data_IF_208012452772
#
_entry.id   IF_208012452772
#
_cell.length_a   1.000
_cell.length_b   1.000
_cell.length_c   1.000
_cell.angle_alpha   90.00
_cell.angle_beta   90.00
_cell.angle_gamma   90.00
#
_symmetry.space_group_name_H-M   'P 1'
#
loop_
_entity.id
_entity.type
_entity.pdbx_description
1 polymer ?
#
# COMPACT_ATOMS: atom_id res chain seq x y z
N UNK A 1 -42.37 5.76 26.67
CA UNK A 1 -42.19 5.41 25.50
C UNK A 1 -41.40 6.37 24.73
N UNK A 2 -40.93 7.77 24.92
CA UNK A 2 -40.08 8.40 24.38
C UNK A 2 -38.40 7.83 25.33
N UNK A 3 -38.22 7.31 25.56
CA UNK A 3 -36.67 6.82 26.20
C UNK A 3 -35.85 5.87 25.51
N UNK A 4 -37.11 5.16 24.85
CA UNK A 4 -36.70 3.33 24.01
C UNK A 4 -36.31 4.27 23.00
N UNK A 5 -36.83 5.00 21.79
CA UNK A 5 -36.11 6.23 20.90
C UNK A 5 -34.96 6.39 20.84
N UNK A 6 -34.27 7.04 22.26
CA UNK A 6 -33.74 7.51 22.07
C UNK A 6 -32.04 6.70 22.11
N UNK A 7 -32.45 5.36 22.86
CA UNK A 7 -31.81 4.52 22.88
C UNK A 7 -31.19 3.86 22.17
N UNK A 8 -32.07 3.70 20.90
CA UNK A 8 -31.76 3.14 19.36
C UNK A 8 -31.26 4.04 18.81
N UNK A 9 -31.44 5.50 18.62
CA UNK A 9 -30.58 6.30 17.83
C UNK A 9 -29.28 6.04 18.37
N UNK A 10 -28.44 6.26 19.04
CA UNK A 10 -27.30 6.05 20.38
C UNK A 10 -26.60 4.36 19.25
N UNK A 11 -27.42 3.26 19.79
CA UNK A 11 -26.85 2.50 18.65
C UNK A 11 -26.93 2.38 17.40
N UNK A 12 -27.78 3.21 16.83
CA UNK A 12 -26.95 3.27 15.14
C UNK A 12 -25.76 4.04 14.98
N UNK A 13 -25.71 5.26 15.84
CA UNK A 13 -24.34 6.34 15.54
C UNK A 13 -22.93 5.00 15.34
N UNK A 14 -23.45 3.81 16.52
CA UNK A 14 -22.01 2.82 16.49
C UNK A 14 -21.57 1.88 15.74
N UNK A 15 -22.74 1.98 14.70
CA UNK A 15 -22.08 1.16 13.51
C UNK A 15 -21.77 1.71 12.10
N UNK A 16 -21.44 2.65 11.95
CA UNK A 16 -20.62 3.44 10.51
C UNK A 16 -19.53 3.60 11.03
N UNK A 17 -18.38 2.96 11.32
CA UNK A 17 -17.34 2.75 11.52
C UNK A 17 -17.18 1.24 10.58
N UNK A 18 -16.80 2.05 9.44
CA UNK A 18 -16.27 1.17 7.96
C UNK A 18 -15.03 1.26 8.63
N UNK A 19 -14.45 0.32 9.49
CA UNK A 19 -13.38 -0.20 10.03
C UNK A 19 -11.99 -0.69 8.94
N UNK A 20 -11.79 0.05 7.92
CA UNK A 20 -10.61 -0.22 7.12
C UNK A 20 -9.26 -0.66 7.58
N UNK A 21 -9.53 -1.21 8.75
CA UNK A 21 -8.24 -2.21 9.50
C UNK A 21 -8.00 -3.18 8.59
N UNK A 22 -6.81 -3.62 8.08
CA UNK A 22 -6.09 -4.41 7.69
C UNK A 22 -6.47 -6.00 8.42
N UNK A 23 -7.07 -6.36 7.96
CA UNK A 23 -7.40 -8.03 8.51
C UNK A 23 -6.17 -8.71 8.63
N UNK A 24 -6.12 -8.62 10.05
CA UNK A 24 -5.37 -9.35 10.83
C UNK A 24 -4.91 -10.73 10.22
N UNK A 25 -3.03 -11.27 9.60
CA UNK A 25 -3.29 -12.23 9.43
C UNK A 25 -3.18 -12.38 7.48
N UNK A 26 -3.13 -11.04 6.99
CA UNK A 26 -3.28 -10.59 5.57
C UNK A 26 -1.72 -9.77 5.07
N UNK A 27 -1.06 -9.16 6.40
CA UNK A 27 0.03 -8.74 6.23
C UNK A 27 0.99 -9.05 6.91
N UNK A 28 2.37 -8.93 6.95
CA UNK A 28 3.30 -9.08 7.46
C UNK A 28 3.98 -7.75 7.21
N UNK A 29 4.98 -7.98 8.56
CA UNK A 29 6.68 -6.40 8.41
C UNK A 29 7.69 -7.61 8.18
N UNK A 30 8.55 -7.11 7.10
CA UNK A 30 9.22 -7.66 6.86
C UNK A 30 10.75 -7.05 7.43
N UNK A 31 11.56 -7.15 7.79
CA UNK A 31 12.49 -6.58 8.47
C UNK A 31 13.63 -5.83 7.29
N UNK A 32 14.14 -4.83 7.43
CA UNK A 32 15.18 -4.63 5.73
C UNK A 32 15.97 -4.91 6.08
N UNK A 33 16.81 -5.60 4.96
CA UNK A 33 18.08 -6.11 5.19
C UNK A 33 19.04 -5.54 3.60
N UNK A 34 19.92 -4.66 3.80
CA UNK A 34 19.96 -3.84 2.90
C UNK A 34 20.96 -5.14 1.66
N UNK A 35 21.69 -6.08 2.05
CA UNK A 35 22.18 -6.66 0.73
C UNK A 35 21.32 -7.93 -0.21
N UNK A 36 20.13 -8.18 0.57
CA UNK A 36 19.38 -8.72 0.39
C UNK A 36 18.11 -7.98 -0.63
N UNK A 37 18.00 -6.74 -0.19
CA UNK A 37 16.37 -5.69 -0.55
C UNK A 37 17.26 -4.33 -0.91
N UNK A 38 18.01 -4.65 -1.21
CA UNK A 38 18.68 -2.81 -2.24
C UNK A 38 17.77 -2.32 -3.26
N UNK A 39 17.14 -3.64 -4.01
CA UNK A 39 16.41 -3.15 -4.83
C UNK A 39 15.25 -2.70 -4.40
N UNK A 40 14.41 -2.35 -3.63
CA UNK A 40 13.51 -1.60 -2.74
C UNK A 40 13.94 -0.41 -2.64
N UNK A 41 15.35 -0.38 -2.11
CA UNK A 41 15.95 0.58 -1.40
C UNK A 41 16.84 1.12 -1.30
N UNK A 42 18.00 2.24 -2.17
CA UNK A 42 19.41 1.78 -2.34
C UNK A 42 20.23 1.85 -1.18
N UNK A 43 19.52 2.84 -0.12
CA UNK A 43 20.21 2.72 1.50
C UNK A 43 19.05 2.76 2.57
N UNK A 44 18.98 2.45 3.72
CA UNK A 44 18.46 2.89 4.71
C UNK A 44 18.77 1.93 6.04
N UNK A 45 18.27 2.17 6.82
CA UNK A 45 17.95 1.24 8.49
C UNK A 45 16.90 0.81 8.64
N UNK A 46 16.88 -0.22 8.67
CA UNK A 46 15.23 -1.04 9.38
C UNK A 46 14.90 -0.17 10.14
N UNK A 47 13.80 -0.37 10.48
CA UNK A 47 12.70 0.49 11.74
C UNK A 47 11.37 -0.57 11.60
N UNK A 48 10.41 -0.23 12.73
CA UNK A 48 9.16 -0.92 13.22
C UNK A 48 8.13 -0.09 12.45
N UNK A 49 7.45 -0.61 12.39
CA UNK A 49 5.54 -0.46 12.17
C UNK A 49 4.56 -0.30 12.94
N UNK A 50 3.98 0.59 13.93
CA UNK A 50 2.85 0.16 14.72
C UNK A 50 1.26 0.51 14.35
N UNK A 51 0.98 -0.18 14.73
CA UNK A 51 -0.78 0.25 14.36
C UNK A 51 -1.37 1.41 13.75
N UNK A 52 -0.76 2.51 14.67
CA UNK A 52 -0.79 4.02 14.03
C UNK A 52 -0.52 4.06 12.69
N UNK A 53 0.79 3.90 12.44
CA UNK A 53 1.32 4.03 10.97
C UNK A 53 0.71 3.31 10.41
N UNK A 54 0.50 1.87 10.35
CA UNK A 54 -0.27 1.55 9.32
C UNK A 54 -1.61 2.12 9.07
N UNK A 55 -2.68 2.65 10.05
CA UNK A 55 -3.74 3.14 9.46
C UNK A 55 -3.37 4.51 9.02
N UNK A 56 -2.77 5.24 8.74
CA UNK A 56 -1.73 6.21 8.31
C UNK A 56 -1.63 6.22 6.87
N UNK A 57 -0.73 4.74 6.20
CA UNK A 57 -0.42 4.19 5.62
C UNK A 57 -1.58 3.99 4.78
N UNK A 58 -2.69 3.33 5.35
CA UNK A 58 -3.67 2.82 4.85
C UNK A 58 -4.77 4.16 4.00
N UNK A 59 -4.62 5.41 4.84
CA UNK A 59 -5.12 6.70 4.65
C UNK A 59 -4.70 7.48 3.29
N UNK A 60 -3.45 7.13 3.06
CA UNK A 60 -2.37 7.59 2.00
C UNK A 60 -3.10 6.82 0.93
N UNK A 61 -3.09 5.60 0.81
CA UNK A 61 -3.23 4.57 -0.13
C UNK A 61 -4.54 4.40 -0.87
N UNK A 62 -5.37 4.48 0.48
CA UNK A 62 -6.88 4.06 -0.56
C UNK A 62 -7.83 4.86 -1.14
N UNK A 63 -7.19 6.67 -1.16
CA UNK A 63 -7.78 6.78 -2.13
C UNK A 63 -7.41 6.64 -3.74
N UNK A 64 -5.89 6.74 -3.79
CA UNK A 64 -5.00 6.47 -4.79
C UNK A 64 -4.99 4.81 -5.94
N UNK A 65 -5.89 4.11 -5.00
CA UNK A 65 -5.27 2.85 -5.52
C UNK A 65 -6.47 1.69 -5.31
N UNK A 66 -8.33 2.29 -4.93
CA UNK A 66 -9.05 2.16 -4.32
C UNK A 66 -9.81 1.49 -5.67
N UNK A 67 -9.86 1.47 -7.05
CA UNK A 67 -10.49 0.84 -8.02
C UNK A 67 -9.26 -0.61 -7.94
N UNK A 68 -8.46 -1.07 -7.74
CA UNK A 68 -7.72 -1.89 -7.14
C UNK A 68 -8.40 -2.96 -5.71
N UNK A 69 -8.27 -2.30 -4.93
CA UNK A 69 -8.65 -2.38 -3.48
C UNK A 69 -10.09 -2.79 -3.88
N UNK A 70 -11.25 -2.60 -4.58
CA UNK A 70 -12.27 -2.76 -4.12
C UNK A 70 -12.64 -3.96 -4.96
N UNK A 71 -11.96 -4.55 -6.20
CA UNK A 71 -11.98 -5.54 -7.02
C UNK A 71 -11.73 -6.90 -6.46
N UNK A 72 -10.65 -6.86 -5.50
CA UNK A 72 -10.02 -7.94 -4.81
C UNK A 72 -9.51 -8.14 -3.12
N UNK A 73 -9.51 -8.63 -2.27
CA UNK A 73 -8.63 -9.03 -1.05
C UNK A 73 -6.95 -9.19 -1.51
N UNK A 74 -6.18 -8.47 -1.14
CA UNK A 74 -4.77 -8.44 -1.09
C UNK A 74 -4.04 -9.08 0.11
N UNK A 75 -2.92 -9.84 0.31
CA UNK A 75 -1.74 -9.93 1.14
C UNK A 75 -0.85 -8.97 1.11
N UNK A 76 -0.38 -8.09 1.74
CA UNK A 76 0.45 -7.15 1.92
C UNK A 76 1.79 -7.58 2.87
N UNK A 77 2.99 -6.97 1.90
CA UNK A 77 4.51 -7.49 3.00
C UNK A 77 4.72 -5.62 2.89
N UNK A 78 5.19 -5.60 3.91
CA UNK A 78 5.44 -3.88 4.35
C UNK A 78 7.40 -4.20 4.28
N UNK A 79 7.92 -3.44 4.22
CA UNK A 79 8.89 -3.37 4.55
C UNK A 79 10.12 -1.78 4.67
N UNK A 80 9.31 -1.17 6.37
CA UNK A 80 9.86 0.21 6.33
C UNK A 80 10.98 0.61 6.48
N UNK A 81 11.67 1.68 6.39
CA UNK A 81 13.05 2.05 6.51
C UNK A 81 13.14 3.24 6.79
N UNK A 82 14.16 3.99 7.41
CA UNK A 82 14.54 5.44 7.76
C UNK A 82 15.58 5.62 6.62
N UNK A 83 15.03 6.63 5.78
CA UNK A 83 16.27 7.10 4.56
C UNK A 83 17.60 7.78 5.44
N UNK A 84 18.27 8.42 4.30
CA UNK A 84 19.54 8.62 5.20
C UNK A 84 19.13 10.18 5.49
N UNK A 85 18.24 10.72 4.74
CA UNK A 85 17.60 12.63 5.41
C UNK A 85 16.47 12.23 6.78
N UNK A 86 16.09 11.02 7.24
CA UNK A 86 15.57 10.29 8.29
C UNK A 86 13.98 10.13 8.31
N UNK A 87 13.81 10.30 6.97
CA UNK A 87 12.40 10.27 6.54
C UNK A 87 12.02 8.61 6.82
N UNK A 88 10.69 8.18 7.06
CA UNK A 88 10.21 6.70 7.62
C UNK A 88 9.88 7.07 5.89
N UNK A 89 9.82 5.74 5.38
CA UNK A 89 9.67 5.43 4.26
C UNK A 89 9.56 3.86 3.72
N UNK A 90 8.33 3.52 3.65
CA UNK A 90 7.83 2.01 3.52
C UNK A 90 7.28 1.42 2.08
N UNK A 91 7.94 0.40 1.89
CA UNK A 91 7.54 -0.32 0.58
C UNK A 91 6.59 -1.31 1.00
N UNK A 92 5.63 -1.11 -0.16
CA UNK A 92 4.60 -2.58 0.08
C UNK A 92 3.91 -3.21 -1.14
N UNK A 93 4.37 -4.57 -1.02
CA UNK A 93 4.07 -5.40 -1.87
C UNK A 93 2.72 -6.06 -1.62
N UNK A 94 1.60 -5.97 -2.60
CA UNK A 94 0.56 -6.34 -2.55
C UNK A 94 0.49 -7.90 -3.59
N UNK A 95 -0.37 -9.02 -3.13
CA UNK A 95 -0.43 -10.03 -3.58
C UNK A 95 -1.73 -10.78 -3.39
N UNK A 96 -2.35 -10.85 -4.68
CA UNK A 96 -3.91 -11.27 -4.11
C UNK A 96 -3.87 -12.81 -4.39
N UNK A 97 -5.13 -13.38 -4.01
CA UNK A 97 -4.44 -15.20 -3.44
C UNK A 97 -4.37 -15.67 -2.71
N UNK A 98 -4.29 -16.47 -1.61
CA UNK A 98 -3.56 -17.22 -0.80
C UNK A 98 -2.69 -17.63 -1.42
N UNK A 99 -1.39 -17.46 -0.51
CA UNK A 99 -0.18 -17.28 -0.46
C UNK A 99 -0.05 -18.89 -0.31
N UNK A 100 0.42 -19.62 -1.37
CA UNK A 100 0.20 -21.20 -1.08
C UNK A 100 1.69 -21.48 -0.05
N UNK A 101 2.05 -21.17 0.35
CA UNK A 101 3.06 -20.98 1.61
C UNK A 101 3.85 -20.08 2.22
N UNK A 102 4.17 -20.85 4.05
CA UNK A 102 4.67 -19.08 4.84
C UNK A 102 5.51 -18.38 4.12
N UNK A 103 6.52 -18.78 3.31
CA UNK A 103 7.59 -17.99 2.46
C UNK A 103 7.79 -16.04 2.23
N UNK A 104 6.32 -16.24 1.92
CA UNK A 104 5.79 -14.97 1.97
C UNK A 104 5.96 -13.92 3.42
N UNK A 105 5.93 -14.62 4.10
CA UNK A 105 6.33 -13.95 5.27
C UNK A 105 7.82 -13.96 6.18
N UNK A 106 8.09 -14.36 5.51
CA UNK A 106 9.66 -14.19 5.77
C UNK A 106 10.84 -13.15 4.57
N UNK A 107 10.21 -12.98 3.38
CA UNK A 107 10.82 -12.35 2.27
C UNK A 107 9.89 -11.59 1.64
N UNK A 108 10.21 -10.88 0.73
CA UNK A 108 9.77 -10.49 -0.48
C UNK A 108 9.70 -11.42 -1.94
N UNK A 109 7.90 -11.34 -1.67
CA UNK A 109 7.75 -11.91 -3.17
C UNK A 109 8.14 -11.31 -4.48
N UNK A 110 8.74 -11.90 -4.59
CA UNK A 110 9.05 -11.65 -6.58
C UNK A 110 8.18 -12.64 -7.51
N UNK A 111 7.47 -11.39 -8.10
CA UNK A 111 6.26 -12.50 -9.52
C UNK A 111 6.63 -11.85 -10.38
N UNK A 112 7.22 -12.17 -11.57
CA UNK A 112 7.36 -11.31 -12.89
C UNK A 112 5.97 -10.90 -13.62
N UNK A 113 4.98 -12.21 -13.92
CA UNK A 113 4.12 -11.93 -14.34
C UNK A 113 2.74 -12.39 -13.73
N UNK A 114 1.91 -11.11 -12.83
CA UNK A 114 0.73 -10.87 -12.13
C UNK A 114 -0.59 -9.94 -12.56
N UNK A 115 -0.39 -9.02 -13.10
CA UNK A 115 -1.02 -7.91 -13.54
C UNK A 115 -1.37 -7.05 -12.13
N UNK A 116 -2.75 -6.80 -12.36
CA UNK A 116 -3.37 -5.88 -11.50
C UNK A 116 -3.51 -6.93 -10.08
N UNK A 117 -2.85 -8.40 -10.01
CA UNK A 117 -2.93 -9.32 -8.18
C UNK A 117 -1.73 -8.85 -7.45
N UNK A 118 -0.05 -8.56 -8.46
CA UNK A 118 1.16 -8.44 -8.40
C UNK A 118 1.00 -6.79 -8.12
N UNK A 119 1.29 -5.99 -7.47
CA UNK A 119 1.77 -4.49 -7.37
C UNK A 119 2.82 -4.06 -6.21
N UNK A 120 3.60 -2.97 -6.97
CA UNK A 120 4.12 -2.47 -5.46
C UNK A 120 4.11 -0.61 -5.13
N UNK A 121 4.07 -0.08 -4.48
CA UNK A 121 4.06 1.02 -4.05
C UNK A 121 5.17 1.57 -3.08
N UNK A 122 5.20 2.52 -2.79
CA UNK A 122 6.41 3.38 -1.93
C UNK A 122 5.48 4.40 -1.00
N UNK A 123 5.70 4.57 0.50
CA UNK A 123 5.33 5.72 1.01
C UNK A 123 5.69 6.38 1.85
N UNK A 124 6.16 7.14 2.01
CA UNK A 124 6.54 8.09 2.82
C UNK A 124 5.86 8.76 3.72
N UNK A 125 5.68 8.35 4.85
CA UNK A 125 5.33 8.68 6.36
C UNK A 125 5.52 10.39 6.61
N UNK A 126 7.05 10.41 7.00
CA UNK A 126 7.01 11.99 6.97
C UNK A 126 6.25 12.63 6.42
N UNK A 127 6.42 12.91 4.88
CA UNK A 127 6.11 13.55 4.11
C UNK A 127 4.76 13.45 3.46
N UNK A 128 3.84 12.31 4.19
CA UNK A 128 2.30 11.35 3.41
C UNK A 128 2.35 11.32 2.22
N UNK A 129 3.38 11.37 1.25
CA UNK A 129 3.96 10.62 -0.15
C UNK A 129 3.07 9.92 -0.38
N UNK A 130 2.43 9.29 -1.49
CA UNK A 130 2.55 7.99 -2.47
C UNK A 130 3.50 8.06 -3.42
N UNK A 131 4.20 7.37 -4.21
CA UNK A 131 5.03 7.34 -4.61
C UNK A 131 5.67 5.55 -5.58
N UNK A 132 6.28 5.42 -6.76
CA UNK A 132 7.16 4.08 -7.10
C UNK A 132 5.86 3.40 -6.96
N UNK A 133 4.65 3.79 -7.84
CA UNK A 133 3.80 2.59 -8.38
C UNK A 133 4.28 1.67 -9.50
N UNK A 134 4.09 0.76 -9.29
CA UNK A 134 4.01 -0.29 -10.13
C UNK A 134 3.48 -1.63 -10.48
N UNK A 135 2.72 -1.81 -11.46
CA UNK A 135 1.94 -3.62 -11.68
C UNK A 135 2.84 -4.41 -12.29
N UNK A 136 3.00 -5.55 -11.69
CA UNK A 136 4.23 -6.12 -12.34
C UNK A 136 3.33 -7.02 -13.66
N UNK A 137 3.84 -7.16 -14.66
CA UNK A 137 3.56 -7.90 -15.84
C UNK A 137 3.11 -6.77 -16.92
N UNK A 138 2.50 -5.42 -16.75
CA UNK A 138 2.06 -4.45 -17.51
C UNK A 138 3.42 -3.86 -18.30
N UNK A 139 3.74 -3.73 -18.84
CA UNK A 139 4.43 -2.47 -19.18
C UNK A 139 3.56 -1.33 -19.27
N UNK A 140 3.48 -0.54 -18.26
CA UNK A 140 2.51 0.26 -18.12
C UNK A 140 3.36 1.78 -17.91
N UNK A 141 3.60 2.68 -18.80
CA UNK A 141 4.20 3.94 -19.05
C UNK A 141 3.05 4.47 -18.32
N UNK A 142 2.72 4.32 -16.96
CA UNK A 142 1.96 5.78 -16.19
C UNK A 142 2.49 6.86 -15.81
N UNK A 143 2.50 8.26 -16.54
CA UNK A 143 3.15 9.01 -16.12
C UNK A 143 2.29 9.56 -14.72
N UNK A 144 3.23 9.38 -13.83
CA UNK A 144 2.73 9.78 -12.38
C UNK A 144 3.01 11.12 -12.26
N UNK A 145 1.92 12.63 -13.07
CA UNK A 145 2.21 13.68 -12.92
C UNK A 145 0.68 13.87 -13.02
N UNK A 146 0.02 14.24 -11.81
CA UNK A 146 -0.85 15.20 -11.27
C UNK A 146 -0.17 15.91 -11.05
N UNK A 147 -0.36 17.58 -12.11
CA UNK A 147 -0.32 18.53 -11.68
C UNK A 147 -0.01 19.57 -13.08
N UNK A 148 -1.09 20.21 -13.50
CA UNK A 148 -1.64 21.20 -14.46
C UNK A 148 -0.67 21.45 -15.65
N UNK A 149 -0.99 21.32 -16.75
CA UNK A 149 -0.58 21.54 -17.96
C UNK A 149 -0.68 20.82 -18.82
N UNK A 150 -2.19 20.60 -19.91
CA UNK A 150 -2.54 20.04 -21.04
C UNK A 150 -1.67 20.87 -22.07
N UNK A 151 -0.41 20.23 -22.46
CA UNK A 151 -0.11 20.66 -24.28
C UNK A 151 0.36 19.47 -24.40
N UNK A 152 -0.03 18.76 -25.52
CA UNK A 152 0.30 18.35 -26.76
C UNK A 152 1.59 17.59 -26.85
N UNK A 153 1.62 16.57 -27.04
CA UNK A 153 2.78 15.64 -27.44
C UNK A 153 2.20 14.03 -28.33
N UNK A 154 1.79 14.52 -29.85
CA UNK A 154 1.75 13.93 -30.62
C UNK A 154 2.84 13.15 -30.91
N UNK A 155 3.01 11.63 -30.99
CA UNK A 155 3.87 11.19 -31.74
C UNK A 155 3.35 9.93 -32.91
N UNK A 156 3.54 10.26 -34.35
CA UNK A 156 3.46 9.77 -35.09
C UNK A 156 3.72 8.58 -35.25
N UNK A 157 3.65 7.24 -35.88
CA UNK A 157 4.57 5.91 -36.64
C UNK A 157 4.74 6.15 -37.83
N UNK A 158 6.20 6.18 -38.17
CA UNK A 158 6.40 5.59 -39.50
C UNK A 158 5.75 4.30 -39.94
#
# INVERSE_FOLDING_TARGET
>A
MKNILLLSLILLLLISCSDNRIEKGRYVVLEYEQNTMNWIFEEGVPTELSEKELNEIEKIIEPKISNLLSRRKYYRQYVPVINIDGDKQIWINFLCGNPENDRWKTKPMYVLDGGSCFFQIKVDLSNHLFYDFWINGIAEVQPLHNNAYNTAFTFGFN
#
